data_IF_594213301798
#
_entry.id   IF_594213301798
#
_cell.length_a   1.000
_cell.length_b   1.000
_cell.length_c   1.000
_cell.angle_alpha   90.00
_cell.angle_beta   90.00
_cell.angle_gamma   90.00
#
_symmetry.space_group_name_H-M   'P 1'
#
loop_
_entity.id
_entity.type
_entity.pdbx_description
1 polymer ?
#
# COMPACT_ATOMS: atom_id res chain seq x y z
N UNK A 1 -4.89 -4.07 -6.33
CA UNK A 1 -4.07 -4.85 -7.33
C UNK A 1 -4.62 -6.14 -7.05
N UNK A 2 -4.73 -7.52 -8.04
CA UNK A 2 -5.64 -8.26 -7.74
C UNK A 2 -5.18 -10.18 -8.12
N UNK A 3 -5.51 -10.52 -7.03
CA UNK A 3 -4.95 -12.05 -7.68
C UNK A 3 -6.04 -12.75 -8.12
N UNK A 4 -6.12 -13.05 -9.39
CA UNK A 4 -7.39 -13.80 -9.52
C UNK A 4 -8.34 -12.35 -9.77
N UNK A 5 -9.54 -12.94 -8.79
CA UNK A 5 -10.30 -11.82 -9.17
C UNK A 5 -10.67 -11.29 -7.45
N UNK A 6 -10.04 -11.57 -6.34
CA UNK A 6 -9.67 -10.96 -5.00
C UNK A 6 -8.39 -10.01 -5.33
N UNK A 7 -8.90 -8.61 -4.73
CA UNK A 7 -7.89 -7.74 -4.17
C UNK A 7 -7.54 -7.71 -2.93
N UNK A 8 -5.77 -7.78 -3.32
CA UNK A 8 -5.37 -7.94 -2.21
C UNK A 8 -4.37 -6.55 -1.53
N UNK A 9 -4.54 -5.52 -2.69
CA UNK A 9 -3.56 -4.46 -1.80
C UNK A 9 -4.15 -2.99 -3.05
N UNK A 10 -4.48 -2.15 -1.98
CA UNK A 10 -4.86 -0.77 -2.57
C UNK A 10 -3.80 -0.04 -2.38
N UNK A 11 -3.10 0.71 -3.29
CA UNK A 11 -2.49 1.96 -3.78
C UNK A 11 -3.00 2.95 -3.50
N UNK A 12 -4.38 3.16 -3.29
CA UNK A 12 -4.72 4.46 -3.60
C UNK A 12 -5.18 5.56 -4.40
N UNK A 13 -5.99 6.76 -4.31
CA UNK A 13 -5.92 8.02 -5.13
C UNK A 13 -4.43 8.41 -4.85
N UNK A 14 -4.32 9.17 -6.28
CA UNK A 14 -3.43 10.87 -6.03
C UNK A 14 -4.09 11.84 -5.23
N UNK A 15 -2.82 12.04 -4.43
CA UNK A 15 -3.15 12.71 -3.70
C UNK A 15 -2.27 14.05 -3.88
N UNK A 16 -2.10 14.28 -5.13
CA UNK A 16 -0.90 15.81 -5.93
C UNK A 16 0.32 15.58 -5.68
N UNK A 17 1.08 14.48 -4.82
CA UNK A 17 2.42 14.32 -4.91
C UNK A 17 2.56 12.71 -5.28
N UNK A 18 1.70 11.98 -4.60
CA UNK A 18 2.26 10.70 -4.42
C UNK A 18 0.87 9.63 -5.08
N UNK A 19 0.98 7.93 -4.73
CA UNK A 19 -0.52 7.45 -4.44
C UNK A 19 -0.51 7.29 -2.85
N UNK A 20 -1.87 7.59 -2.65
CA UNK A 20 -2.10 7.19 -1.05
C UNK A 20 -1.67 6.68 0.05
N UNK A 21 -1.41 5.24 -0.86
CA UNK A 21 -0.67 4.27 -0.15
C UNK A 21 0.77 3.94 0.19
N UNK A 22 1.25 5.04 -1.04
CA UNK A 22 2.83 5.37 -0.67
C UNK A 22 3.32 6.08 0.66
N UNK A 23 4.51 6.34 1.00
CA UNK A 23 4.87 6.78 2.67
C UNK A 23 5.58 8.06 2.00
N UNK A 24 5.07 9.46 2.53
CA UNK A 24 5.97 10.39 1.87
C UNK A 24 7.07 10.72 2.72
N UNK A 25 8.25 10.84 1.45
CA UNK A 25 9.65 10.79 1.68
C UNK A 25 10.59 9.45 2.06
N UNK A 26 9.97 8.43 1.74
CA UNK A 26 10.46 6.92 1.97
C UNK A 26 11.21 6.45 0.97
N UNK A 27 11.02 6.91 -0.49
CA UNK A 27 10.87 6.47 -1.42
C UNK A 27 12.15 7.67 -2.42
N UNK A 28 12.74 8.30 -1.53
CA UNK A 28 13.84 9.84 -1.88
C UNK A 28 14.38 9.16 -3.84
N UNK A 29 14.79 8.00 -3.93
CA UNK A 29 14.99 7.86 -5.45
C UNK A 29 14.12 7.57 -6.59
N UNK A 30 12.90 7.71 -6.28
CA UNK A 30 11.74 7.55 -7.01
C UNK A 30 10.93 8.75 -7.34
N UNK A 31 10.63 9.41 -8.36
CA UNK A 31 9.88 10.31 -8.83
C UNK A 31 8.05 9.80 -9.10
N UNK A 32 7.37 10.59 -8.97
CA UNK A 32 6.00 10.00 -9.15
C UNK A 32 5.09 11.17 -9.89
N UNK A 33 4.88 10.77 -11.26
CA UNK A 33 4.02 11.37 -12.09
C UNK A 33 2.38 10.82 -12.57
N UNK A 34 1.56 11.96 -12.41
CA UNK A 34 0.25 11.82 -12.79
C UNK A 34 -0.20 12.38 -13.59
N UNK A 35 -0.87 11.68 -14.74
CA UNK A 35 -1.42 13.35 -15.72
C UNK A 35 -3.00 11.93 -16.05
N UNK A 36 -3.73 12.98 -16.16
CA UNK A 36 -5.37 12.69 -16.14
C UNK A 36 -5.80 13.92 -16.83
N UNK A 37 -6.12 13.73 -18.18
CA UNK A 37 -6.77 14.19 -19.15
C UNK A 37 -8.12 13.86 -19.66
N UNK A 38 -8.66 14.14 -20.99
CA UNK A 38 -9.96 13.41 -21.38
C UNK A 38 -9.50 12.36 -22.83
N UNK A 39 -8.20 11.86 -22.63
CA UNK A 39 -7.52 10.74 -23.34
C UNK A 39 -7.16 9.46 -22.22
N UNK A 40 -6.39 9.96 -21.46
CA UNK A 40 -5.68 9.21 -20.54
C UNK A 40 -5.21 9.29 -19.51
N UNK A 41 -5.41 8.25 -18.31
CA UNK A 41 -5.11 8.26 -16.98
C UNK A 41 -4.01 7.53 -16.83
N UNK A 42 -2.67 7.93 -16.22
CA UNK A 42 -1.95 6.96 -16.14
C UNK A 42 -0.96 7.93 -14.87
N UNK A 43 -0.11 7.18 -14.06
CA UNK A 43 1.31 7.04 -13.55
C UNK A 43 2.60 6.99 -13.94
N UNK A 44 3.38 7.67 -14.22
CA UNK A 44 4.54 7.06 -14.21
C UNK A 44 5.82 7.35 -13.08
N UNK A 45 6.34 5.92 -12.94
CA UNK A 45 7.12 5.97 -11.76
C UNK A 45 8.66 5.83 -12.36
N UNK A 46 9.18 6.89 -11.98
CA UNK A 46 10.84 7.34 -12.67
C UNK A 46 11.27 7.80 -11.55
N UNK A 47 13.12 7.85 -11.90
CA UNK A 47 13.95 7.97 -11.13
C UNK A 47 14.17 9.51 -10.91
N UNK A 48 14.65 9.68 -9.69
CA UNK A 48 14.79 11.26 -9.48
C UNK A 48 16.30 11.48 -10.14
N UNK A 49 17.22 10.97 -10.11
CA UNK A 49 18.74 10.88 -10.89
C UNK A 49 18.18 9.91 -11.94
N UNK A 50 18.28 11.06 -13.00
CA UNK A 50 17.71 10.29 -14.78
C UNK A 50 19.30 9.58 -15.31
N UNK A 51 20.21 9.62 -14.68
CA UNK A 51 21.63 8.50 -15.27
C UNK A 51 21.38 7.43 -14.59
N UNK A 52 20.81 7.13 -13.86
CA UNK A 52 20.24 5.82 -12.64
C UNK A 52 19.64 4.98 -13.50
N UNK A 53 19.03 3.38 -13.13
CA UNK A 53 18.42 2.24 -13.90
C UNK A 53 17.78 2.37 -12.69
N UNK A 54 16.35 2.55 -13.42
CA UNK A 54 15.30 1.78 -11.91
C UNK A 54 14.06 1.16 -12.81
N UNK A 55 13.40 0.41 -12.27
CA UNK A 55 12.49 -0.57 -12.94
C UNK A 55 11.45 -1.23 -11.64
N UNK A 56 10.40 -1.12 -11.69
CA UNK A 56 8.98 -1.41 -11.19
C UNK A 56 8.45 -2.26 -11.95
N UNK A 57 8.44 -3.53 -11.41
CA UNK A 57 7.62 -4.68 -11.78
C UNK A 57 6.79 -5.12 -11.07
N UNK A 58 5.78 -5.99 -11.45
CA UNK A 58 4.55 -6.96 -10.19
C UNK A 58 5.29 -7.93 -10.63
N UNK A 59 5.74 -8.86 -9.48
CA UNK A 59 6.04 -10.71 -9.18
C UNK A 59 5.01 -11.05 -8.84
N UNK A 60 4.70 -12.05 -9.74
CA UNK A 60 3.49 -13.01 -9.57
C UNK A 60 3.71 -13.70 -9.12
N UNK A 61 4.76 -14.52 -8.58
CA UNK A 61 5.06 -15.73 -8.47
C UNK A 61 5.40 -15.47 -6.90
N UNK A 62 5.73 -14.64 -6.12
CA UNK A 62 6.50 -13.73 -4.75
C UNK A 62 5.25 -13.35 -4.14
N UNK A 63 3.89 -13.52 -3.88
CA UNK A 63 2.78 -13.07 -2.68
C UNK A 63 2.05 -12.05 -3.40
N UNK A 64 2.33 -12.19 -4.78
CA UNK A 64 2.27 -10.78 -5.83
C UNK A 64 2.83 -9.57 -5.44
N UNK A 65 3.76 -9.58 -5.03
CA UNK A 65 4.96 -8.29 -4.76
C UNK A 65 4.84 -7.05 -6.01
N UNK A 66 4.52 -5.69 -5.49
CA UNK A 66 5.09 -4.62 -6.82
C UNK A 66 6.47 -4.52 -5.64
N UNK A 67 7.74 -4.43 -7.04
CA UNK A 67 8.80 -4.59 -6.59
C UNK A 67 9.52 -3.15 -7.60
N UNK A 68 10.06 -2.35 -6.38
CA UNK A 68 11.16 -1.08 -7.35
C UNK A 68 12.27 -1.63 -7.09
N UNK A 69 12.70 -2.05 -8.40
CA UNK A 69 14.36 -1.98 -8.26
C UNK A 69 15.30 -1.30 -8.95
N UNK A 70 16.60 -0.92 -8.19
CA UNK A 70 17.33 -0.07 -8.43
C UNK A 70 18.91 -1.15 -8.86
N UNK A 71 19.73 -0.22 -10.13
CA UNK A 71 20.92 -0.85 -10.63
C UNK A 71 22.06 -0.77 -9.98
N UNK A 72 22.62 -1.19 -9.24
CA UNK A 72 24.28 -0.65 -8.40
C UNK A 72 25.12 -0.94 -9.30
N UNK A 73 25.72 -0.12 -10.14
CA UNK A 73 27.22 -0.06 -10.49
C UNK A 73 28.04 -0.92 -9.84
N UNK A 74 28.20 -0.45 -8.36
CA UNK A 74 29.21 -1.08 -7.98
C UNK A 74 29.22 -2.85 -7.44
N UNK A 75 28.02 -2.88 -7.37
CA UNK A 75 27.41 -5.02 -7.77
C UNK A 75 27.13 -5.18 -9.00
N UNK A 76 27.62 -4.34 -10.25
CA UNK A 76 26.73 -5.22 -11.20
C UNK A 76 25.81 -5.64 -11.16
N UNK A 77 24.37 -5.39 -10.62
CA UNK A 77 23.14 -5.96 -10.35
C UNK A 77 22.19 -5.00 -9.64
N UNK A 78 20.95 -5.34 -10.07
CA UNK A 78 19.59 -5.23 -9.35
C UNK A 78 19.78 -5.36 -7.79
N UNK A 79 18.88 -4.24 -7.42
CA UNK A 79 19.06 -4.07 -6.00
C UNK A 79 18.03 -3.72 -5.51
N UNK A 80 16.82 -4.83 -4.43
CA UNK A 80 15.69 -4.67 -3.96
C UNK A 80 15.87 -3.06 -3.58
N UNK A 81 14.49 -2.07 -3.54
CA UNK A 81 14.63 -0.44 -3.56
C UNK A 81 13.21 -0.78 -1.93
N UNK A 82 12.39 -1.05 -3.24
CA UNK A 82 10.93 -1.16 -2.37
C UNK A 82 10.18 -2.47 -2.52
N UNK A 83 9.11 -2.92 -1.94
CA UNK A 83 8.21 -4.02 -2.06
C UNK A 83 6.81 -3.33 -1.27
N UNK A 84 5.86 -3.67 -2.15
CA UNK A 84 4.57 -3.69 -1.52
C UNK A 84 3.29 -4.84 -2.15
N UNK A 85 3.17 -5.50 -0.67
CA UNK A 85 2.52 -4.66 0.73
C UNK A 85 4.02 -4.82 1.93
N UNK A 86 4.12 -3.46 2.36
CA UNK A 86 5.28 -3.60 3.60
C UNK A 86 5.07 -3.96 4.69
N UNK A 87 3.62 -4.40 4.95
CA UNK A 87 3.55 -4.62 6.57
C UNK A 87 1.65 -5.18 6.53
N UNK A 88 0.85 -5.91 7.11
CA UNK A 88 -0.11 -6.16 7.60
C UNK A 88 -1.04 -5.15 6.63
N UNK A 89 -0.72 -3.53 7.45
CA UNK A 89 -1.92 -2.91 7.05
C UNK A 89 -2.57 -2.34 5.64
N UNK A 90 -1.12 -2.77 5.02
CA UNK A 90 -1.23 -2.64 3.31
C UNK A 90 -2.25 -3.94 2.55
N UNK A 91 -2.33 -4.94 3.31
CA UNK A 91 -3.67 -5.68 2.95
C UNK A 91 -4.64 -5.00 2.89
N UNK A 92 -5.34 -5.38 1.73
CA UNK A 92 -6.56 -4.46 1.13
C UNK A 92 -7.54 -5.16 2.41
N UNK A 93 -8.50 -4.47 3.02
CA UNK A 93 -9.88 -4.31 3.86
C UNK A 93 -8.90 -5.24 4.91
N UNK A 94 -8.12 -5.41 5.54
CA UNK A 94 -7.18 -5.89 6.94
C UNK A 94 -7.85 -5.77 8.37
N UNK A 95 -8.68 -4.84 8.18
CA UNK A 95 -9.31 -4.00 9.84
C UNK A 95 -10.86 -3.92 9.41
N UNK A 96 -11.71 -4.25 8.73
CA UNK A 96 -13.11 -4.46 8.38
C UNK A 96 -13.28 -3.10 7.62
N UNK A 97 -14.75 -2.73 7.74
CA UNK A 97 -15.75 -1.45 7.87
C UNK A 97 -15.59 -0.03 8.91
N UNK A 98 -14.95 0.89 8.77
CA UNK A 98 -14.11 1.99 9.33
C UNK A 98 -13.27 1.60 10.57
N UNK A 99 -12.13 0.76 10.56
CA UNK A 99 -11.72 0.20 11.06
C UNK A 99 -10.60 1.01 10.37
N UNK A 100 -9.39 1.14 11.66
CA UNK A 100 -8.08 2.10 10.69
C UNK A 100 -7.11 0.86 11.15
N UNK A 101 -6.12 1.16 10.36
CA UNK A 101 -4.64 -0.16 10.90
C UNK A 101 -3.60 0.83 11.41
N UNK A 102 -3.28 0.48 12.76
CA UNK A 102 -2.33 1.38 13.21
C UNK A 102 -1.23 -0.07 13.66
N UNK A 103 -0.54 -0.11 12.83
CA UNK A 103 0.82 -0.98 12.84
C UNK A 103 1.84 -1.06 14.58
N UNK A 104 1.27 0.00 14.94
CA UNK A 104 2.53 0.42 16.68
C UNK A 104 1.14 0.06 17.81
N UNK A 105 -0.23 -0.53 17.43
CA UNK A 105 -1.28 -0.47 18.13
C UNK A 105 -1.27 -1.63 18.76
N UNK A 106 -2.25 -1.91 19.74
CA UNK A 106 -2.82 -3.39 20.17
C UNK A 106 -4.27 -3.22 20.96
N UNK A 107 -4.83 -3.73 20.05
CA UNK A 107 -5.06 -4.52 18.61
C UNK A 107 -4.53 -3.13 18.08
N UNK A 108 -3.97 -4.06 16.72
CA UNK A 108 -3.66 -3.33 15.89
C UNK A 108 -4.92 -2.29 14.80
N UNK A 109 -5.94 -2.79 15.02
CA UNK A 109 -6.91 -2.51 14.04
C UNK A 109 -7.74 -2.22 15.31
N UNK A 110 -8.24 -0.62 15.06
CA UNK A 110 -8.73 0.15 15.97
C UNK A 110 -10.05 0.94 15.25
N UNK A 111 -10.88 1.10 16.06
CA UNK A 111 -12.47 2.15 15.86
C UNK A 111 -12.00 3.35 15.06
N UNK A 112 -13.05 3.96 14.25
CA UNK A 112 -13.30 5.43 14.30
C UNK A 112 -13.47 5.77 15.53
N UNK A 113 -13.38 7.23 15.54
CA UNK A 113 -14.06 8.35 16.29
C UNK A 113 -15.85 7.57 15.96
N UNK A 114 -15.50 7.63 17.10
CA UNK A 114 -17.69 7.39 17.49
C UNK A 114 -18.19 5.96 16.96
N UNK A 115 -17.65 5.08 16.49
CA UNK A 115 -17.30 3.65 16.15
C UNK A 115 -16.81 2.99 17.25
N UNK A 116 -17.98 1.44 17.29
CA UNK A 116 -17.65 0.66 17.89
C UNK A 116 -16.97 -1.05 17.48
N UNK A 117 -16.62 -2.32 18.14
CA UNK A 117 -16.70 -3.10 17.10
C UNK A 117 -18.13 -3.44 17.14
N UNK A 118 -18.31 -4.44 15.77
CA UNK A 118 -19.94 -5.12 15.37
C UNK A 118 -19.82 -6.32 16.49
N UNK A 119 -18.98 -7.00 16.54
CA UNK A 119 -19.00 -8.13 17.85
C UNK A 119 -17.63 -7.80 18.93
N UNK A 120 -17.81 -7.73 19.71
CA UNK A 120 -16.71 -7.61 20.87
C UNK A 120 -15.99 -8.96 20.92
N UNK A 121 -16.60 -10.26 20.68
CA UNK A 121 -15.89 -11.84 20.79
C UNK A 121 -14.81 -11.54 19.07
N UNK A 122 -15.38 -11.73 18.39
CA UNK A 122 -14.31 -11.62 17.00
C UNK A 122 -13.51 -10.73 17.35
N UNK A 123 -13.84 -9.49 17.67
CA UNK A 123 -12.79 -8.67 18.09
C UNK A 123 -11.51 -8.74 19.22
N UNK A 124 -11.95 -9.17 20.36
CA UNK A 124 -11.09 -9.95 21.06
C UNK A 124 -10.08 -11.07 20.81
N UNK A 125 -10.55 -11.69 19.87
CA UNK A 125 -10.09 -12.69 19.02
C UNK A 125 -8.93 -12.15 17.71
N UNK A 126 -8.61 -10.69 17.74
CA UNK A 126 -8.50 -9.96 16.52
C UNK A 126 -8.98 -10.68 14.99
N UNK A 127 -10.26 -11.19 15.14
CA UNK A 127 -11.17 -10.90 13.88
C UNK A 127 -11.97 -10.20 13.93
N UNK A 128 -11.38 -9.06 12.60
CA UNK A 128 -11.69 -7.53 12.43
C UNK A 128 -12.63 -7.53 11.13
N UNK A 129 -12.86 -8.62 10.33
CA UNK A 129 -13.64 -9.05 9.46
C UNK A 129 -15.22 -8.35 9.30
N UNK A 130 -15.76 -8.57 11.24
CA UNK A 130 -17.17 -7.61 10.68
C UNK A 130 -17.01 -6.36 10.59
N UNK A 131 -15.70 -5.43 11.02
CA UNK A 131 -15.69 -3.76 11.19
C UNK A 131 -16.35 -3.34 12.29
N UNK A 132 -16.88 -2.22 11.76
CA UNK A 132 -17.31 -1.83 13.01
C UNK A 132 -18.97 -0.75 12.69
N UNK A 133 -19.63 0.00 13.63
CA UNK A 133 -20.53 0.50 14.06
C UNK A 133 -20.56 1.64 14.41
N UNK A 134 -21.24 2.44 13.82
CA UNK A 134 -21.27 3.93 14.81
C UNK A 134 -22.19 3.35 16.01
N UNK A 135 -21.41 4.25 17.19
CA UNK A 135 -21.97 4.57 18.55
C UNK A 135 -23.62 4.95 18.07
N UNK A 136 -24.41 5.02 18.82
CA UNK A 136 -25.65 5.54 19.01
C UNK A 136 -25.79 6.54 20.18
#
# INVERSE_FOLDING_TARGET
MFKGGEEFLRSGPWNGVLLSGELPGALPALNYSFLADEHEVYITIGMVNKSALGRTMLNLTADYYRQSWIWSDADQNWTLYAALPRDPCDSYANCGGNGNCVLSASPMCQCLDRFRPRSLDKWSLNDFSQGTRRER
#
